data_IF_489845719935
#
_entry.id   IF_489845719935
#
_cell.length_a   1.000
_cell.length_b   1.000
_cell.length_c   1.000
_cell.angle_alpha   90.00
_cell.angle_beta   90.00
_cell.angle_gamma   90.00
#
_symmetry.space_group_name_H-M   'P 1'
#
loop_
_entity.id
_entity.type
_entity.pdbx_description
1 polymer ?
#
# COMPACT_ATOMS: atom_id res chain seq x y z
N UNK A 1 69.25 19.28 -34.82
CA UNK A 1 67.97 19.63 -34.18
C UNK A 1 66.94 18.27 -33.82
N UNK A 2 67.31 17.87 -32.38
CA UNK A 2 66.42 18.04 -30.90
C UNK A 2 65.25 17.72 -31.33
N UNK A 3 65.06 16.45 -30.63
CA UNK A 3 64.12 16.38 -29.91
C UNK A 3 63.77 14.92 -29.38
N UNK A 4 64.27 15.20 -27.68
CA UNK A 4 64.77 14.49 -26.53
C UNK A 4 62.84 14.68 -25.96
N UNK A 5 62.14 13.54 -26.28
CA UNK A 5 60.59 13.65 -25.06
C UNK A 5 61.17 13.02 -23.79
N UNK A 6 60.87 14.28 -22.76
CA UNK A 6 60.40 14.05 -21.28
C UNK A 6 59.34 13.12 -21.25
N UNK A 7 59.14 12.06 -20.86
CA UNK A 7 57.81 11.51 -20.40
C UNK A 7 57.69 11.80 -19.18
N UNK A 8 56.85 13.07 -18.45
CA UNK A 8 56.53 12.84 -17.30
C UNK A 8 55.81 11.49 -16.51
N UNK A 9 55.69 10.81 -15.95
CA UNK A 9 54.65 9.85 -15.62
C UNK A 9 53.86 10.67 -14.27
N UNK A 10 52.85 11.28 -14.47
CA UNK A 10 52.21 11.40 -13.24
C UNK A 10 51.39 10.17 -12.93
N UNK A 11 51.89 9.95 -11.67
CA UNK A 11 51.50 9.22 -11.02
C UNK A 11 49.94 9.77 -10.03
N UNK A 12 48.61 9.67 -10.63
CA UNK A 12 47.60 9.90 -10.16
C UNK A 12 47.04 9.17 -9.07
N UNK A 13 47.68 9.81 -7.57
CA UNK A 13 47.00 8.50 -6.41
C UNK A 13 45.63 8.55 -6.13
N UNK A 14 44.92 7.74 -6.75
CA UNK A 14 43.52 7.98 -6.45
C UNK A 14 43.26 7.41 -4.88
N UNK A 15 43.37 8.75 -4.05
CA UNK A 15 42.64 8.22 -3.06
C UNK A 15 41.04 7.61 -2.78
N UNK A 16 40.67 6.25 -2.42
CA UNK A 16 39.70 5.98 -2.10
C UNK A 16 39.29 6.32 -0.61
N UNK A 17 38.98 6.83 -0.12
CA UNK A 17 38.40 8.05 0.87
C UNK A 17 36.85 6.82 0.85
N UNK A 18 37.33 6.13 2.07
CA UNK A 18 36.66 4.94 2.57
C UNK A 18 35.58 5.97 3.72
N UNK A 19 34.75 6.64 2.99
CA UNK A 19 33.38 7.42 4.13
C UNK A 19 32.89 6.46 4.94
N UNK A 20 33.53 6.41 6.05
CA UNK A 20 33.28 5.87 7.22
C UNK A 20 31.67 6.64 7.81
N UNK A 21 30.92 6.32 6.90
CA UNK A 21 29.63 6.84 7.55
C UNK A 21 29.61 7.02 9.10
N UNK A 22 30.43 7.97 9.97
CA UNK A 22 30.30 8.27 11.60
C UNK A 22 28.07 8.11 12.26
N UNK A 23 28.23 6.96 12.52
CA UNK A 23 26.40 6.73 12.68
C UNK A 23 26.88 8.08 14.05
N UNK A 24 25.36 8.81 13.35
CA UNK A 24 25.14 10.22 14.19
C UNK A 24 24.52 9.36 15.73
N UNK A 25 24.86 9.95 17.36
CA UNK A 25 24.25 9.80 18.50
C UNK A 25 23.04 9.34 18.47
N UNK A 26 22.36 10.09 17.82
CA UNK A 26 20.93 10.54 17.51
C UNK A 26 20.46 8.61 16.75
N UNK A 27 20.83 8.55 15.74
CA UNK A 27 20.83 7.00 15.03
C UNK A 27 20.85 5.98 15.83
N UNK A 28 22.20 6.25 16.46
CA UNK A 28 22.52 4.79 18.01
C UNK A 28 21.54 4.86 19.29
N UNK A 29 20.89 6.22 19.25
CA UNK A 29 19.71 5.58 20.32
C UNK A 29 18.80 5.61 19.91
N UNK A 30 18.35 5.70 18.59
CA UNK A 30 16.93 5.08 18.10
C UNK A 30 17.39 3.05 17.56
N UNK A 31 18.32 3.11 17.28
CA UNK A 31 18.90 1.92 17.07
C UNK A 31 18.62 1.00 18.38
N UNK A 32 19.52 1.64 19.55
CA UNK A 32 19.15 1.21 20.87
C UNK A 32 17.55 0.33 21.21
N UNK A 33 16.69 1.97 20.88
CA UNK A 33 15.26 1.59 21.16
C UNK A 33 15.07 0.35 20.34
N UNK A 34 15.14 0.00 19.06
CA UNK A 34 14.70 -0.50 18.08
C UNK A 34 15.03 -1.86 18.67
N UNK A 35 16.11 -2.13 19.30
CA UNK A 35 16.69 -3.35 19.44
C UNK A 35 16.22 -4.02 20.89
N UNK A 36 16.11 -3.05 21.57
CA UNK A 36 14.51 -3.56 22.82
C UNK A 36 13.70 -3.78 22.62
N UNK A 37 12.96 -3.36 21.48
CA UNK A 37 11.25 -3.75 20.81
C UNK A 37 11.71 -4.65 19.84
N UNK A 38 12.69 -5.16 19.18
CA UNK A 38 13.12 -6.36 18.06
C UNK A 38 12.99 -7.65 19.15
N UNK A 39 12.02 -8.56 18.84
CA UNK A 39 12.81 -10.28 19.27
C UNK A 39 13.54 -10.45 18.43
N UNK A 40 14.55 -10.77 19.80
CA UNK A 40 15.86 -11.16 19.20
C UNK A 40 16.90 -9.83 19.29
N UNK A 41 16.67 -8.51 19.32
CA UNK A 41 17.40 -7.55 19.26
C UNK A 41 17.70 -7.42 18.09
N UNK A 42 17.32 -7.86 16.58
CA UNK A 42 17.83 -7.58 15.36
C UNK A 42 17.15 -6.72 14.21
N UNK A 43 17.41 -6.27 13.41
CA UNK A 43 17.03 -5.58 12.89
C UNK A 43 17.51 -5.21 11.30
N UNK A 44 16.94 -5.20 10.34
CA UNK A 44 16.95 -4.32 9.07
C UNK A 44 17.41 -3.22 8.87
N UNK A 45 18.38 -2.23 8.05
CA UNK A 45 18.48 -1.15 7.87
C UNK A 45 18.67 -0.71 6.43
N UNK A 46 18.15 -0.02 5.52
CA UNK A 46 17.89 0.19 4.51
C UNK A 46 18.50 1.75 4.77
N UNK A 47 19.57 2.65 3.96
CA UNK A 47 19.71 3.78 3.60
C UNK A 47 19.18 4.34 1.88
N UNK A 48 18.46 5.17 2.19
CA UNK A 48 18.00 5.79 0.77
C UNK A 48 17.62 7.28 0.63
N UNK A 49 17.28 7.95 -0.02
CA UNK A 49 17.01 9.12 -0.56
C UNK A 49 15.76 9.02 -0.31
N UNK A 50 14.88 9.44 0.09
CA UNK A 50 13.14 9.24 -0.09
C UNK A 50 12.68 10.46 -0.69
N UNK A 51 12.93 11.44 -0.30
CA UNK A 51 12.67 13.07 -0.58
C UNK A 51 13.37 13.31 -2.23
N UNK A 52 13.83 12.57 -2.57
CA UNK A 52 14.92 13.16 -3.51
C UNK A 52 16.05 14.83 -2.94
N UNK A 53 15.90 15.15 -1.88
CA UNK A 53 16.90 15.94 -1.27
C UNK A 53 18.60 15.69 -1.62
N UNK A 54 18.95 14.84 -1.67
CA UNK A 54 20.20 14.38 -1.63
C UNK A 54 20.65 13.97 -0.53
N UNK A 55 20.05 13.71 0.21
CA UNK A 55 19.62 13.28 2.10
C UNK A 55 20.11 11.76 1.83
N UNK A 56 21.10 11.11 2.88
CA UNK A 56 20.31 9.71 3.60
C UNK A 56 19.21 9.65 4.41
N UNK A 57 18.24 9.27 3.92
CA UNK A 57 16.81 8.54 4.74
C UNK A 57 17.13 7.31 5.32
N UNK A 58 16.50 6.65 6.13
CA UNK A 58 16.15 5.46 6.51
C UNK A 58 15.39 4.74 7.07
N UNK A 59 15.26 3.62 6.84
CA UNK A 59 14.00 2.80 7.15
C UNK A 59 14.56 1.62 7.75
N UNK A 60 13.98 1.18 8.47
CA UNK A 60 14.12 0.20 10.00
C UNK A 60 12.98 -0.98 9.71
N UNK A 61 13.60 -2.51 9.42
CA UNK A 61 12.15 -3.34 9.51
C UNK A 61 12.70 -3.95 10.71
N UNK A 62 11.99 -4.26 11.25
CA UNK A 62 12.39 -5.09 12.54
C UNK A 62 11.29 -5.96 12.91
N UNK A 63 11.76 -7.71 13.61
CA UNK A 63 10.72 -8.23 14.04
C UNK A 63 10.23 -7.54 15.17
N UNK A 64 8.77 -7.39 15.71
CA UNK A 64 8.15 -7.19 16.69
C UNK A 64 7.00 -7.69 17.35
N UNK A 65 7.03 -8.86 16.68
CA UNK A 65 5.38 -9.26 16.84
C UNK A 65 5.22 -9.66 15.66
N UNK A 66 3.37 -10.74 15.46
CA UNK A 66 3.01 -10.58 14.04
C UNK A 66 1.81 -9.52 13.75
N UNK A 67 2.38 -8.92 12.68
CA UNK A 67 3.40 -8.63 11.82
C UNK A 67 4.64 -7.85 12.03
N UNK A 68 5.66 -7.91 11.43
CA UNK A 68 6.61 -7.09 11.36
C UNK A 68 6.64 -5.44 11.54
N UNK A 69 7.62 -4.80 12.51
CA UNK A 69 7.10 -3.46 12.02
C UNK A 69 8.25 -2.72 11.35
N UNK A 70 7.79 -1.23 11.05
CA UNK A 70 8.92 -0.63 10.33
C UNK A 70 8.77 1.15 10.93
N UNK A 71 9.68 1.07 10.50
CA UNK A 71 9.90 2.43 10.97
C UNK A 71 10.75 3.62 9.78
N UNK A 72 10.44 4.81 9.54
CA UNK A 72 10.80 5.70 8.14
C UNK A 72 10.88 6.69 9.07
N UNK A 73 12.69 7.14 8.93
CA UNK A 73 13.08 8.67 9.30
C UNK A 73 13.50 9.17 8.31
N UNK A 74 13.19 10.21 8.01
CA UNK A 74 13.76 11.12 7.16
C UNK A 74 15.15 12.49 7.44
N UNK A 75 15.60 12.78 7.13
CA UNK A 75 17.17 13.76 7.08
C UNK A 75 16.40 14.64 6.89
N UNK A 76 16.08 15.63 8.30
CA UNK A 76 15.83 16.93 8.03
C UNK A 76 16.24 17.98 8.65
N UNK A 77 17.38 18.59 7.99
CA UNK A 77 18.62 19.60 7.74
C UNK A 77 19.72 18.62 8.87
N UNK A 78 19.91 17.33 8.89
CA UNK A 78 21.10 16.70 9.78
C UNK A 78 19.91 15.99 10.94
N UNK A 79 19.03 16.46 11.42
CA UNK A 79 18.16 15.68 12.07
C UNK A 79 17.36 14.21 11.81
N UNK A 80 17.36 13.32 11.94
CA UNK A 80 16.82 12.13 11.80
C UNK A 80 14.87 12.54 12.27
N UNK A 81 14.19 12.45 11.75
CA UNK A 81 12.53 12.44 12.13
C UNK A 81 11.98 11.52 11.44
N UNK A 82 11.16 10.71 12.89
CA UNK A 82 9.82 9.57 12.23
C UNK A 82 9.24 10.51 11.65
N UNK A 83 9.02 9.41 10.52
CA UNK A 83 7.35 9.87 9.51
C UNK A 83 6.68 8.65 9.35
N UNK A 84 6.79 7.50 9.68
CA UNK A 84 6.26 6.26 9.64
C UNK A 84 6.43 5.17 10.32
N UNK A 85 5.72 4.80 11.46
CA UNK A 85 5.78 3.88 12.43
C UNK A 85 4.94 2.80 12.25
N UNK A 86 4.73 1.28 11.96
CA UNK A 86 3.60 0.62 11.60
C UNK A 86 3.93 -0.46 11.86
N UNK A 87 2.93 -1.34 11.79
CA UNK A 87 2.96 -2.98 12.08
C UNK A 87 2.78 -3.46 10.35
N UNK A 88 3.50 -3.94 9.84
CA UNK A 88 3.40 -4.35 8.62
C UNK A 88 3.86 -5.91 7.81
N UNK A 89 3.31 -6.84 6.99
CA UNK A 89 3.88 -7.86 6.64
C UNK A 89 5.23 -7.18 5.59
N UNK A 90 4.87 -6.73 4.86
CA UNK A 90 5.58 -6.42 3.57
C UNK A 90 5.99 -4.77 3.83
N UNK A 91 6.31 -4.16 2.82
CA UNK A 91 7.05 -3.22 2.13
C UNK A 91 7.41 -3.12 0.92
N UNK A 92 7.18 -1.97 0.21
CA UNK A 92 8.02 -1.65 -1.23
C UNK A 92 7.66 -0.55 -1.63
N UNK A 93 9.60 -0.08 -2.43
CA UNK A 93 9.76 1.53 -2.80
C UNK A 93 9.46 1.05 -3.58
N UNK A 94 8.92 1.98 -4.36
CA UNK A 94 8.57 2.00 -6.29
C UNK A 94 8.66 3.74 -6.63
N UNK A 95 9.55 3.63 -7.32
CA UNK A 95 9.73 5.08 -8.13
C UNK A 95 8.77 5.75 -9.31
N UNK A 96 7.93 6.58 -8.74
CA UNK A 96 6.85 7.11 -10.03
C UNK A 96 7.38 8.61 -10.35
N UNK A 97 7.40 9.05 -11.51
CA UNK A 97 7.11 10.28 -12.07
C UNK A 97 8.81 11.09 -11.18
N UNK A 98 9.75 10.12 -10.91
CA UNK A 98 11.08 10.68 -10.17
C UNK A 98 11.07 10.34 -8.68
N UNK A 99 9.56 10.41 -8.32
CA UNK A 99 8.93 10.62 -6.70
C UNK A 99 9.13 8.99 -5.96
N UNK A 100 9.93 8.80 -5.37
CA UNK A 100 9.72 7.59 -4.24
C UNK A 100 8.67 7.74 -3.58
N UNK A 101 8.06 6.18 -3.23
CA UNK A 101 6.67 6.05 -2.54
C UNK A 101 7.27 4.64 -1.69
N UNK A 102 6.76 4.72 -0.66
CA UNK A 102 6.85 3.58 0.41
C UNK A 102 5.23 2.78 0.19
N UNK A 103 5.54 1.89 -0.23
CA UNK A 103 4.03 0.40 -0.19
C UNK A 103 4.29 -0.21 1.33
N UNK A 104 2.96 -0.09 1.89
CA UNK A 104 2.74 -1.00 3.13
C UNK A 104 1.36 -2.11 2.89
N UNK A 105 1.85 -3.46 3.01
CA UNK A 105 0.86 -4.51 3.27
C UNK A 105 0.62 -4.65 4.57
N UNK A 106 -0.58 -4.47 5.03
CA UNK A 106 -0.77 -4.66 6.82
C UNK A 106 -1.89 -6.00 6.58
N UNK A 107 -1.80 -7.16 7.55
CA UNK A 107 -2.78 -7.84 7.86
C UNK A 107 -2.88 -7.49 8.86
N UNK A 108 -4.41 -7.42 9.50
CA UNK A 108 -4.93 -7.19 10.48
C UNK A 108 -4.71 -8.35 11.52
N UNK A 109 -4.78 -8.58 12.84
CA UNK A 109 -3.62 -8.72 13.84
C UNK A 109 -5.11 -10.46 13.93
N UNK A 110 -4.15 -11.49 14.44
CA UNK A 110 -4.31 -12.90 14.05
C UNK A 110 -4.28 -13.57 13.03
N UNK A 111 -3.82 -12.99 12.03
CA UNK A 111 -3.80 -13.73 10.43
C UNK A 111 -4.94 -14.07 10.06
N UNK A 112 -6.08 -14.12 10.52
CA UNK A 112 -7.48 -14.78 10.04
C UNK A 112 -8.32 -13.97 9.64
N UNK A 113 -7.80 -12.67 8.90
CA UNK A 113 -8.61 -11.29 8.40
C UNK A 113 -8.70 -11.77 6.99
N UNK A 114 -9.93 -11.77 6.20
CA UNK A 114 -9.83 -12.46 4.85
C UNK A 114 -9.42 -10.83 3.96
N UNK A 115 -9.22 -10.08 4.83
CA UNK A 115 -8.50 -8.35 4.39
C UNK A 115 -7.41 -8.14 4.79
N UNK A 116 -6.76 -7.23 4.17
CA UNK A 116 -5.64 -6.65 3.88
C UNK A 116 -5.40 -5.02 3.65
N UNK A 117 -4.74 -4.28 4.63
CA UNK A 117 -4.67 -3.02 4.73
C UNK A 117 -3.57 -2.68 3.77
N UNK A 118 -3.71 -1.65 2.57
CA UNK A 118 -2.78 -0.98 1.85
C UNK A 118 -2.76 0.34 1.79
N UNK A 119 -1.21 0.63 1.97
CA UNK A 119 -0.73 2.10 2.68
C UNK A 119 0.19 2.35 1.75
N UNK A 120 0.00 3.58 1.47
CA UNK A 120 1.20 4.51 0.40
C UNK A 120 1.52 5.59 0.89
N UNK A 121 3.12 5.83 1.16
CA UNK A 121 3.42 6.73 1.46
C UNK A 121 4.27 7.76 0.41
N UNK A 122 4.38 8.83 0.30
CA UNK A 122 5.04 10.18 -0.32
C UNK A 122 5.28 10.91 0.99
N UNK A 123 7.20 11.05 0.07
CA UNK A 123 7.85 11.52 1.45
C UNK A 123 8.23 13.20 0.32
N UNK A 124 7.87 14.24 1.30
CA UNK A 124 8.31 15.69 0.50
C UNK A 124 9.21 16.14 1.55
N UNK A 125 9.74 17.02 1.60
CA UNK A 125 11.22 17.63 1.64
C UNK A 125 11.23 17.46 2.99
N UNK A 126 10.27 17.61 4.12
CA UNK A 126 10.06 17.50 5.44
C UNK A 126 8.53 16.73 6.36
N UNK A 127 8.28 15.83 5.28
CA UNK A 127 7.04 15.35 5.92
C UNK A 127 6.94 13.95 4.92
N UNK A 128 5.94 13.45 5.69
CA UNK A 128 5.49 11.63 4.86
C UNK A 128 3.86 12.36 4.49
N UNK A 129 3.58 12.06 3.42
CA UNK A 129 1.88 12.24 3.38
C UNK A 129 1.38 10.71 2.88
N UNK A 130 0.21 10.03 3.38
CA UNK A 130 -0.36 9.28 3.34
C UNK A 130 -1.29 9.35 1.87
N UNK A 131 -0.68 9.19 0.82
CA UNK A 131 -1.85 9.21 -0.29
C UNK A 131 -2.56 8.10 -0.62
N UNK A 132 -2.66 7.32 -0.19
CA UNK A 132 -3.55 6.14 -0.65
C UNK A 132 -3.64 5.24 1.11
N UNK A 133 -4.91 4.91 1.38
CA UNK A 133 -5.14 3.95 2.13
C UNK A 133 -6.49 3.57 2.52
N UNK A 134 -6.17 2.10 2.15
CA UNK A 134 -7.64 1.31 1.93
C UNK A 134 -7.49 0.03 2.12
N UNK A 135 -8.61 -1.25 2.01
CA UNK A 135 -8.72 -2.46 2.25
C UNK A 135 -9.20 -3.33 1.20
N UNK A 136 -8.48 -4.39 1.03
CA UNK A 136 -8.71 -5.48 -0.51
C UNK A 136 -8.86 -6.57 0.57
N UNK A 137 -9.74 -7.45 -0.15
CA UNK A 137 -10.08 -8.80 0.15
C UNK A 137 -8.44 -9.28 -0.12
N UNK A 138 -8.05 -9.93 0.92
CA UNK A 138 -6.57 -11.07 1.12
C UNK A 138 -6.64 -12.13 -0.09
N UNK A 139 -5.56 -11.88 -0.91
CA UNK A 139 -5.83 -13.20 -2.28
C UNK A 139 -5.25 -14.99 -1.70
N UNK A 140 -5.02 -14.88 -0.12
CA UNK A 140 -4.57 -16.20 0.33
C UNK A 140 -5.88 -17.29 0.67
N UNK A 141 -7.37 -16.24 0.80
CA UNK A 141 -8.49 -17.04 0.98
C UNK A 141 -9.44 -16.63 -0.23
N UNK A 142 -8.81 -16.39 -1.84
CA UNK A 142 -9.63 -16.48 -2.76
C UNK A 142 -8.56 -17.50 -4.14
N UNK A 143 -7.80 -18.18 -3.37
CA UNK A 143 -6.89 -19.13 -3.81
C UNK A 143 -5.75 -18.39 -4.49
N UNK A 144 -5.48 -17.44 -4.79
CA UNK A 144 -4.66 -16.34 -5.99
C UNK A 144 -5.68 -16.36 -7.58
N UNK A 145 -6.74 -16.86 -7.46
CA UNK A 145 -7.00 -16.94 -8.85
C UNK A 145 -8.46 -15.74 -9.21
N UNK A 146 -8.50 -14.60 -8.09
CA UNK A 146 -9.34 -14.32 -8.50
C UNK A 146 -8.85 -12.62 -8.64
N UNK A 147 -9.62 -11.73 -9.34
CA UNK A 147 -9.05 -10.84 -10.33
C UNK A 147 -8.88 -9.51 -8.97
N UNK A 148 -8.77 -9.24 -8.04
CA UNK A 148 -8.82 -8.61 -6.73
C UNK A 148 -8.37 -6.92 -6.79
N UNK A 149 -7.70 -6.55 -7.58
CA UNK A 149 -7.21 -5.45 -8.12
C UNK A 149 -6.98 -5.16 -9.79
N UNK A 150 -7.53 -4.29 -10.56
CA UNK A 150 -7.20 -3.55 -11.83
C UNK A 150 -5.75 -3.73 -12.25
N UNK A 151 -5.23 -4.68 -13.30
CA UNK A 151 -4.11 -3.99 -13.88
C UNK A 151 -3.76 -2.60 -14.32
N UNK A 152 -4.66 -1.84 -15.00
CA UNK A 152 -4.46 -0.62 -14.68
C UNK A 152 -5.37 0.48 -14.25
N UNK A 153 -5.01 1.48 -13.46
CA UNK A 153 -5.82 2.73 -12.85
C UNK A 153 -6.05 3.49 -13.73
N UNK A 154 -7.23 3.91 -13.61
CA UNK A 154 -8.02 5.41 -14.35
C UNK A 154 -7.06 6.40 -13.95
N UNK A 155 -6.24 6.99 -14.99
CA UNK A 155 -5.45 8.34 -14.79
C UNK A 155 -6.34 9.76 -14.13
N UNK A 156 -7.94 9.91 -14.47
CA UNK A 156 -8.49 10.61 -14.19
C UNK A 156 -9.93 10.16 -12.71
N UNK A 157 -10.14 10.65 -11.77
CA UNK A 157 -11.46 10.07 -11.02
C UNK A 157 -12.54 10.46 -11.69
N UNK A 158 -13.21 9.58 -11.88
CA UNK A 158 -14.71 8.88 -12.22
C UNK A 158 -15.55 8.86 -11.20
N UNK A 159 -17.28 9.33 -11.09
CA UNK A 159 -17.85 9.43 -9.67
C UNK A 159 -18.67 8.77 -10.89
N UNK A 160 -19.44 7.92 -9.61
CA UNK A 160 -20.84 7.16 -9.96
C UNK A 160 -21.78 6.81 -9.19
N UNK A 161 -23.22 6.99 -8.78
CA UNK A 161 -23.98 7.47 -8.13
C UNK A 161 -24.91 6.21 -8.15
N UNK A 162 -25.13 5.32 -7.15
CA UNK A 162 -25.89 4.34 -6.81
C UNK A 162 -27.56 4.61 -7.38
N UNK A 163 -27.86 3.68 -7.95
CA UNK A 163 -29.01 3.74 -8.29
C UNK A 163 -30.03 2.39 -7.75
N UNK A 164 -29.68 1.06 -7.13
CA UNK A 164 -30.01 0.60 -6.77
C UNK A 164 -29.73 0.40 -5.07
N UNK A 165 -31.05 -0.36 -4.34
CA UNK A 165 -30.84 -0.41 -2.94
C UNK A 165 -30.14 -1.61 -2.58
N UNK A 166 -29.17 -1.65 -1.44
CA UNK A 166 -28.41 -3.22 -1.13
C UNK A 166 -27.26 -3.58 -2.38
N UNK A 167 -27.00 -2.73 -2.65
CA UNK A 167 -26.11 -3.06 -3.89
C UNK A 167 -24.91 -3.84 -3.97
N UNK A 168 -24.39 -4.79 -4.57
CA UNK A 168 -23.04 -5.74 -4.65
C UNK A 168 -22.06 -5.35 -4.50
N UNK A 169 -21.21 -4.76 -3.79
CA UNK A 169 -19.82 -5.06 -3.60
C UNK A 169 -18.89 -6.50 -3.67
N UNK A 170 -18.07 -6.41 -4.74
CA UNK A 170 -17.47 -7.62 -4.97
C UNK A 170 -16.23 -7.75 -4.59
N UNK A 171 -15.44 -8.65 -4.10
CA UNK A 171 -13.63 -8.82 -4.31
C UNK A 171 -13.54 -9.26 -5.63
N UNK A 172 -14.63 -9.62 -6.56
CA UNK A 172 -14.08 -9.70 -7.87
C UNK A 172 -14.56 -9.62 -9.31
N UNK A 173 -14.54 -9.53 -10.19
CA UNK A 173 -16.07 -8.86 -11.55
C UNK A 173 -16.47 -10.42 -12.20
N UNK A 174 -17.27 -11.22 -10.88
CA UNK A 174 -17.85 -12.23 -11.18
C UNK A 174 -19.39 -12.19 -10.60
N UNK A 175 -19.79 -12.81 -10.97
CA UNK A 175 -21.23 -13.50 -10.34
C UNK A 175 -21.25 -15.10 -9.82
N UNK A 176 -20.29 -15.77 -10.54
CA UNK A 176 -20.43 -16.82 -10.26
C UNK A 176 -20.20 -17.10 -9.11
N UNK A 177 -21.22 -18.43 -8.19
CA UNK A 177 -20.93 -19.03 -6.94
C UNK A 177 -19.39 -19.45 -6.93
N UNK A 178 -18.99 -19.23 -5.69
CA UNK A 178 -17.65 -19.93 -5.29
C UNK A 178 -17.38 -21.08 -5.40
N UNK A 179 -16.41 -21.73 -5.73
CA UNK A 179 -16.28 -23.34 -5.75
C UNK A 179 -14.96 -24.00 -5.35
N UNK A 180 -15.30 -25.10 -4.77
CA UNK A 180 -13.84 -25.72 -4.00
C UNK A 180 -13.28 -25.41 -3.39
N UNK A 181 -12.16 -25.08 -3.05
CA UNK A 181 -11.43 -24.08 -2.21
C UNK A 181 -11.56 -23.16 -2.05
N UNK A 182 -11.96 -22.36 -2.35
CA UNK A 182 -11.93 -20.79 -2.69
C UNK A 182 -13.55 -20.60 -1.64
N UNK A 183 -14.51 -21.56 -1.89
CA UNK A 183 -15.94 -21.81 -1.11
C UNK A 183 -15.69 -21.95 0.39
N UNK A 184 -14.47 -22.68 0.72
CA UNK A 184 -14.34 -23.47 2.41
C UNK A 184 -13.34 -22.22 2.52
N UNK A 185 -12.61 -21.50 2.16
CA UNK A 185 -11.75 -20.83 3.02
C UNK A 185 -12.66 -19.21 2.98
N UNK A 186 -12.85 -19.06 1.89
CA UNK A 186 -13.61 -17.65 2.01
C UNK A 186 -15.11 -17.82 2.40
N UNK A 187 -15.25 -17.65 3.93
CA UNK A 187 -16.42 -17.74 4.14
C UNK A 187 -17.34 -16.50 5.20
N UNK A 188 -16.57 -15.43 5.33
CA UNK A 188 -16.67 -13.81 5.77
C UNK A 188 -17.49 -13.20 3.96
N UNK A 189 -18.50 -13.90 3.55
CA UNK A 189 -19.07 -12.89 2.43
C UNK A 189 -20.25 -12.74 3.13
N UNK A 190 -20.85 -11.80 2.73
CA UNK A 190 -22.69 -10.96 2.61
C UNK A 190 -23.48 -12.09 2.59
N UNK A 191 -23.11 -13.22 1.62
CA UNK A 191 -24.30 -14.18 1.12
C UNK A 191 -23.44 -15.30 1.26
N UNK A 192 -23.14 -16.88 1.52
CA UNK A 192 -22.68 -17.72 1.74
C UNK A 192 -22.37 -18.37 0.09
N UNK A 193 -20.86 -18.46 -0.04
CA UNK A 193 -20.64 -19.19 -1.24
C UNK A 193 -20.25 -17.94 -2.59
N UNK A 194 -20.74 -16.83 -2.14
CA UNK A 194 -20.42 -15.91 -2.68
C UNK A 194 -19.36 -14.67 -3.07
N UNK A 195 -19.15 -13.99 -4.21
CA UNK A 195 -17.82 -12.86 -3.92
C UNK A 195 -18.34 -11.30 -3.38
N UNK A 196 -19.36 -11.26 -2.62
CA UNK A 196 -20.00 -10.18 -2.24
C UNK A 196 -19.30 -9.85 -1.02
N UNK A 197 -18.75 -9.06 -0.89
CA UNK A 197 -18.07 -8.58 0.43
C UNK A 197 -18.74 -7.43 1.33
N UNK A 198 -19.76 -6.48 0.31
CA UNK A 198 -20.46 -5.49 1.30
C UNK A 198 -21.43 -5.33 0.35
N UNK A 199 -22.82 -4.94 0.85
CA UNK A 199 -24.30 -3.95 0.86
C UNK A 199 -23.98 -2.56 0.44
N UNK A 200 -23.78 -1.85 -0.80
CA UNK A 200 -23.65 -0.42 -0.83
C UNK A 200 -25.31 0.14 -0.66
N UNK A 201 -25.46 1.31 0.12
CA UNK A 201 -26.71 2.14 0.24
C UNK A 201 -27.36 2.62 -0.82
N UNK A 202 -28.85 2.81 -1.37
CA UNK A 202 -28.83 3.90 -2.45
C UNK A 202 -27.89 4.93 -2.52
N UNK A 203 -28.18 5.99 -3.61
CA UNK A 203 -27.69 6.92 -3.82
C UNK A 203 -26.29 7.63 -3.31
N UNK A 204 -25.68 6.66 -2.92
CA UNK A 204 -24.19 6.45 -2.70
C UNK A 204 -23.71 7.09 -3.95
N UNK A 205 -22.25 7.43 -3.60
CA UNK A 205 -21.30 8.11 -4.72
C UNK A 205 -20.31 7.37 -4.33
N UNK A 206 -19.66 7.24 -5.43
CA UNK A 206 -18.66 5.77 -5.18
C UNK A 206 -17.61 6.67 -6.16
N UNK A 207 -16.64 6.63 -6.17
CA UNK A 207 -15.24 6.69 -6.74
C UNK A 207 -15.17 5.20 -7.49
N UNK A 208 -14.91 6.06 -8.99
CA UNK A 208 -14.15 5.05 -9.74
C UNK A 208 -13.25 4.65 -10.14
N UNK A 209 -12.09 3.74 -10.17
CA UNK A 209 -10.70 3.49 -10.06
C UNK A 209 -10.58 2.72 -11.55
N UNK A 210 -10.96 2.00 -11.77
CA UNK A 210 -10.52 1.03 -13.48
C UNK A 210 -12.18 1.14 -14.06
N UNK A 211 -12.01 0.54 -15.18
CA UNK A 211 -13.28 0.04 -16.01
C UNK A 211 -12.47 -1.36 -16.73
N UNK A 212 -13.48 -2.73 -16.41
CA UNK A 212 -13.08 -3.67 -17.01
C UNK A 212 -14.54 -4.05 -17.98
N UNK A 213 -14.09 -3.92 -19.25
CA UNK A 213 -15.46 -4.08 -20.14
C UNK A 213 -14.98 -6.32 -21.02
N UNK A 214 -16.01 -6.56 -20.38
CA UNK A 214 -15.90 -7.99 -20.66
C UNK A 214 -17.56 -8.04 -21.34
N UNK A 215 -17.47 -8.85 -22.38
CA UNK A 215 -18.44 -9.01 -24.14
C UNK A 215 -19.73 -8.73 -23.45
N UNK A 216 -20.43 -8.63 -22.54
CA UNK A 216 -21.94 -8.63 -21.89
C UNK A 216 -21.87 -7.58 -20.37
N UNK A 217 -21.01 -7.30 -20.09
CA UNK A 217 -20.60 -6.48 -18.68
C UNK A 217 -19.72 -5.62 -18.60
N UNK A 218 -19.97 -4.49 -18.02
CA UNK A 218 -18.92 -3.89 -17.61
C UNK A 218 -18.68 -3.72 -16.45
N UNK A 219 -17.53 -3.60 -15.44
CA UNK A 219 -17.13 -3.42 -14.48
C UNK A 219 -15.86 -2.51 -13.99
N UNK A 220 -16.73 -1.94 -12.42
CA UNK A 220 -16.13 -0.79 -12.08
C UNK A 220 -15.25 -1.26 -10.72
N UNK A 221 -14.17 -0.88 -10.63
CA UNK A 221 -13.17 -1.25 -9.72
C UNK A 221 -13.27 0.21 -9.04
N UNK A 222 -14.25 0.08 -7.66
CA UNK A 222 -14.89 1.66 -6.55
C UNK A 222 -14.01 1.34 -5.43
N UNK A 223 -13.55 2.75 -5.06
CA UNK A 223 -13.56 2.69 -3.52
C UNK A 223 -15.07 3.27 -2.95
N UNK A 224 -14.81 2.97 -1.47
CA UNK A 224 -15.92 2.83 -1.13
C UNK A 224 -15.88 3.64 0.33
N UNK A 225 -16.22 4.07 1.14
CA UNK A 225 -16.36 4.59 2.73
C UNK A 225 -17.22 4.03 2.97
N UNK A 226 -16.92 3.98 4.38
CA UNK A 226 -17.64 3.04 5.53
C UNK A 226 -19.16 3.32 5.44
N UNK A 227 -19.07 4.85 5.79
CA UNK A 227 -20.28 5.10 5.85
C UNK A 227 -21.53 5.09 4.76
N UNK A 228 -20.97 4.71 3.87
CA UNK A 228 -21.91 3.76 2.23
C UNK A 228 -21.99 2.37 2.45
N UNK A 229 -21.37 1.86 3.16
CA UNK A 229 -21.97 0.27 3.85
C UNK A 229 -23.09 0.00 4.26
N UNK A 230 -24.06 -0.82 3.77
CA UNK A 230 -25.50 -0.82 4.52
C UNK A 230 -24.77 -1.62 5.86
N UNK A 231 -25.82 -1.07 7.11
CA UNK A 231 -25.10 -2.26 8.22
C UNK A 231 -25.67 -3.24 8.53
N UNK A 232 -26.99 -3.86 7.60
CA UNK A 232 -27.17 -5.68 7.70
C UNK A 232 -26.09 -6.04 7.30
N UNK A 233 -25.87 -7.44 8.07
CA UNK A 233 -24.74 -8.68 6.72
C UNK A 233 -23.65 -8.01 6.28
N UNK A 234 -22.84 -7.09 6.83
CA UNK A 234 -21.56 -6.58 6.45
C UNK A 234 -20.36 -7.10 7.00
N UNK A 235 -19.93 -8.27 6.84
CA UNK A 235 -18.47 -8.90 7.04
C UNK A 235 -17.87 -7.92 7.45
N UNK A 236 -17.75 -6.99 7.18
CA UNK A 236 -16.74 -5.86 7.94
C UNK A 236 -17.57 -4.92 8.90
N UNK A 237 -17.17 -5.21 10.25
CA UNK A 237 -17.38 -5.02 11.66
C UNK A 237 -16.09 -4.51 12.35
N UNK A 238 -14.83 -4.81 11.12
CA UNK A 238 -13.71 -4.40 11.32
C UNK A 238 -13.30 -3.20 11.04
N UNK A 239 -12.95 -2.39 12.35
CA UNK A 239 -13.01 -0.93 12.13
C UNK A 239 -11.97 -0.95 11.32
N UNK A 240 -11.71 -0.43 10.06
CA UNK A 240 -10.82 0.23 9.02
C UNK A 240 -10.73 1.50 9.63
N UNK A 241 -9.65 2.07 10.40
CA UNK A 241 -9.75 3.64 10.86
C UNK A 241 -9.46 4.32 10.01
N UNK A 242 -10.53 5.03 9.09
CA UNK A 242 -9.79 6.04 8.02
C UNK A 242 -9.65 5.37 6.98
N UNK A 243 -9.68 3.97 6.71
CA UNK A 243 -9.93 2.99 5.32
C UNK A 243 -10.84 3.37 4.43
N UNK A 244 -10.52 3.11 3.60
CA UNK A 244 -11.51 3.04 2.54
C UNK A 244 -11.60 1.56 1.88
N UNK A 245 -12.60 1.12 1.68
CA UNK A 245 -13.03 -0.59 0.94
C UNK A 245 -12.87 -0.49 -0.33
N UNK A 246 -12.13 -1.19 -0.80
CA UNK A 246 -12.34 -1.08 -2.74
C UNK A 246 -12.80 -2.73 -3.26
N UNK A 247 -12.83 -2.74 -4.11
CA UNK A 247 -14.12 -3.96 -5.06
C UNK A 247 -14.34 -3.42 -6.06
N UNK A 248 -14.97 -4.34 -6.71
CA UNK A 248 -15.69 -4.78 -8.16
C UNK A 248 -16.97 -4.14 -7.73
N UNK A 249 -17.63 -3.80 -8.58
CA UNK A 249 -19.38 -3.50 -9.09
C UNK A 249 -19.61 -3.75 -10.55
N UNK A 250 -21.20 -4.20 -10.84
CA UNK A 250 -21.05 -3.75 -12.36
C UNK A 250 -21.73 -2.30 -12.45
N UNK A 251 -21.37 -1.95 -14.08
CA UNK A 251 -22.00 -0.57 -14.12
C UNK A 251 -23.63 -0.40 -14.71
N UNK A 252 -24.36 -1.86 -14.64
CA UNK A 252 -25.69 -1.62 -14.87
C UNK A 252 -26.64 -0.97 -13.53
N UNK A 253 -26.10 -1.09 -12.38
CA UNK A 253 -26.85 -0.07 -11.04
C UNK A 253 -26.40 0.80 -10.59
N UNK A 254 -25.44 1.74 -11.78
CA UNK A 254 -25.06 2.82 -11.24
C UNK A 254 -25.24 3.63 -12.33
N UNK A 255 -25.06 4.88 -12.28
CA UNK A 255 -25.46 6.60 -13.38
C UNK A 255 -23.59 6.61 -13.22
N UNK A 256 -23.80 7.84 -14.37
CA UNK A 256 -22.41 8.61 -14.03
C UNK A 256 -22.96 9.88 -13.21
N UNK A 257 -22.32 10.57 -11.69
CA UNK A 257 -22.41 11.71 -11.19
C UNK A 257 -22.01 12.57 -11.70
N UNK A 258 -22.93 13.69 -11.86
CA UNK A 258 -22.41 15.37 -12.65
C UNK A 258 -21.28 15.29 -11.70
N UNK A 259 -20.61 16.53 -11.93
CA UNK A 259 -19.24 16.43 -11.30
C UNK A 259 -19.69 18.19 -10.62
N UNK A 260 -20.02 17.79 -9.22
CA UNK A 260 -20.36 18.94 -8.15
C UNK A 260 -19.34 20.02 -8.44
#
# INVERSE_FOLDING_TARGET
>A
MRNSFLIVFTVSLVLFSNLSFGQTPQLKEIENKIKKDAIGGKFEKQVVDLNNDGKNDIIYLYQCGEPKCIKVLLNIEGVYKEQVAEQCNSYAIRKINNQKLIYLTLTHCCGESPYVSKRVFEFNKTSASLKENYVLTNDEYTGNIALLMPLVYSENSVYVKVIADNYNLRFSPSIQKLEKEVKNTFVFGVEEGTNIIAKIKLGSTLKVLSELIEKDRTWLFVEVEKNTIGEKNSPIDFDFKGQKLRGWISDKYVTKAVKL
#
